data_IF_726662324413
#
_entry.id   IF_726662324413
#
_cell.length_a   1.000
_cell.length_b   1.000
_cell.length_c   1.000
_cell.angle_alpha   90.00
_cell.angle_beta   90.00
_cell.angle_gamma   90.00
#
_symmetry.space_group_name_H-M   'P 1'
#
loop_
_entity.id
_entity.type
_entity.pdbx_description
1 polymer ?
#
# COMPACT_ATOMS: atom_id res chain seq x y z
N UNK A 1 -3.60 -7.92 -8.75
CA UNK A 1 -2.78 -7.18 -8.56
C UNK A 1 -1.83 -6.69 -9.61
N UNK A 2 -1.52 -5.65 -10.53
CA UNK A 2 -1.10 -5.21 -11.62
C UNK A 2 0.07 -4.53 -11.45
N UNK A 3 1.14 -4.45 -12.12
CA UNK A 3 2.72 -3.10 -11.99
C UNK A 3 2.02 -2.78 -13.18
N UNK A 4 2.52 -1.19 -13.02
CA UNK A 4 2.45 -0.14 -13.79
C UNK A 4 3.67 0.72 -13.65
N UNK A 5 4.49 1.31 -14.31
CA UNK A 5 5.34 2.15 -14.69
C UNK A 5 4.87 3.72 -14.20
N UNK A 6 5.77 4.29 -14.00
CA UNK A 6 5.36 6.08 -13.54
C UNK A 6 5.11 6.63 -15.22
N UNK A 7 6.04 6.19 -16.14
CA UNK A 7 5.38 6.31 -17.57
C UNK A 7 4.04 5.53 -18.02
N UNK A 8 3.83 4.68 -17.68
CA UNK A 8 2.24 4.12 -18.09
C UNK A 8 0.98 5.00 -17.10
N UNK A 9 1.51 5.36 -15.52
CA UNK A 9 0.61 6.42 -15.13
C UNK A 9 0.12 7.58 -15.74
N UNK A 10 0.86 7.98 -16.81
CA UNK A 10 1.16 9.23 -17.90
C UNK A 10 0.61 8.95 -18.30
N UNK A 11 0.54 8.09 -19.45
CA UNK A 11 0.31 7.61 -20.88
C UNK A 11 -0.98 6.98 -21.01
N UNK A 12 -1.40 6.52 -19.79
CA UNK A 12 -2.46 5.30 -19.58
C UNK A 12 -3.82 5.35 -19.02
N UNK A 13 -3.64 6.88 -18.48
CA UNK A 13 -4.80 7.21 -17.53
C UNK A 13 -6.00 6.46 -17.22
N UNK A 14 -6.66 6.53 -18.75
CA UNK A 14 -8.00 6.00 -19.20
C UNK A 14 -8.25 4.53 -18.85
N UNK A 15 -7.32 3.89 -19.16
CA UNK A 15 -7.31 2.88 -18.63
C UNK A 15 -6.96 2.20 -17.62
N UNK A 16 -6.03 3.03 -16.89
CA UNK A 16 -5.58 3.12 -15.44
C UNK A 16 -7.13 3.20 -14.23
N UNK A 17 -7.48 4.17 -14.91
CA UNK A 17 -9.05 5.01 -14.21
C UNK A 17 -10.34 3.37 -14.21
N UNK A 18 -10.78 2.59 -15.74
CA UNK A 18 -10.64 1.49 -15.98
C UNK A 18 -10.66 0.62 -14.86
N UNK A 19 -9.12 -0.04 -14.70
CA UNK A 19 -8.78 -0.96 -13.88
C UNK A 19 -8.92 -0.95 -12.59
N UNK A 20 -8.80 0.49 -12.21
CA UNK A 20 -9.13 0.90 -10.64
C UNK A 20 -11.04 0.63 -10.36
N UNK A 21 -11.59 0.99 -11.45
CA UNK A 21 -13.25 0.76 -11.06
C UNK A 21 -13.69 -0.67 -11.18
N UNK A 22 -12.93 -1.21 -12.01
CA UNK A 22 -13.08 -2.75 -12.30
C UNK A 22 -13.00 -3.56 -10.65
N UNK A 23 -12.06 -2.67 -9.72
CA UNK A 23 -11.96 -2.99 -8.23
C UNK A 23 -10.06 -3.75 -8.43
N UNK A 24 -9.84 -3.42 -9.56
CA UNK A 24 -8.17 -3.86 -10.12
C UNK A 24 -7.13 -3.06 -8.55
N UNK A 25 -6.40 -3.73 -8.24
CA UNK A 25 -5.55 -2.89 -7.52
C UNK A 25 -4.14 -2.83 -8.03
N UNK A 26 -3.33 -1.36 -8.30
CA UNK A 26 -2.33 -0.93 -9.48
C UNK A 26 -0.95 -0.70 -8.27
N UNK A 27 0.25 -1.77 -8.59
CA UNK A 27 1.58 -1.13 -8.37
C UNK A 27 2.35 -0.70 -9.17
N UNK A 28 2.50 0.90 -8.58
CA UNK A 28 3.49 1.33 -9.76
C UNK A 28 4.90 1.62 -9.08
N UNK A 29 5.46 1.74 -10.46
CA UNK A 29 7.00 1.64 -10.68
C UNK A 29 8.07 2.34 -11.14
N UNK A 30 9.24 2.38 -10.22
CA UNK A 30 10.30 3.62 -10.98
C UNK A 30 11.39 2.66 -11.11
N UNK A 31 11.95 2.74 -12.42
CA UNK A 31 12.62 1.74 -12.20
C UNK A 31 13.02 0.46 -12.00
N UNK A 32 11.62 -0.33 -12.04
CA UNK A 32 11.43 -1.52 -11.58
C UNK A 32 11.33 -1.81 -10.25
N UNK A 33 11.41 -0.63 -9.36
CA UNK A 33 11.38 -0.79 -8.09
C UNK A 33 9.49 -0.24 -7.73
N UNK A 34 9.14 -1.18 -6.98
CA UNK A 34 7.61 -0.88 -6.44
C UNK A 34 7.89 0.63 -5.69
N UNK A 35 6.99 2.06 -6.00
CA UNK A 35 6.97 2.86 -4.91
C UNK A 35 5.85 3.49 -4.75
N UNK A 36 4.35 2.98 -4.93
CA UNK A 36 3.14 3.31 -4.36
C UNK A 36 1.98 1.98 -4.81
N UNK A 37 1.45 1.98 -4.34
CA UNK A 37 0.06 1.05 -4.57
C UNK A 37 -0.92 2.10 -4.89
N UNK A 38 -1.96 2.33 -5.75
CA UNK A 38 -3.00 2.56 -5.85
C UNK A 38 -4.19 1.70 -6.03
N UNK A 39 -5.50 1.97 -5.09
CA UNK A 39 -6.16 1.48 -4.94
C UNK A 39 -7.57 2.33 -4.99
N UNK A 40 -8.77 1.48 -5.75
CA UNK A 40 -10.16 2.10 -5.38
C UNK A 40 -10.70 2.82 -4.56
N UNK A 41 -11.35 3.60 -4.21
CA UNK A 41 -12.02 4.38 -3.00
C UNK A 41 -13.35 4.75 -3.17
N UNK A 42 -14.25 4.94 -2.55
CA UNK A 42 -15.19 5.36 -2.87
C UNK A 42 -16.03 6.47 -1.67
N UNK A 43 -16.62 7.39 -1.61
CA UNK A 43 -17.29 8.79 -0.96
C UNK A 43 -17.80 7.65 0.61
N UNK A 44 -18.35 6.40 0.33
CA UNK A 44 -18.85 5.84 1.23
C UNK A 44 -17.99 5.50 2.15
N UNK A 45 -16.54 4.61 1.70
CA UNK A 45 -15.97 4.05 2.26
C UNK A 45 -14.22 4.34 2.44
N UNK A 46 -14.24 6.04 2.06
CA UNK A 46 -12.82 6.96 2.07
C UNK A 46 -12.11 6.79 3.39
N UNK A 47 -12.63 7.10 4.77
CA UNK A 47 -12.11 7.10 6.00
C UNK A 47 -12.09 5.84 6.69
N UNK A 48 -13.23 4.61 6.53
CA UNK A 48 -12.56 3.76 6.95
C UNK A 48 -11.21 2.66 6.32
N UNK A 49 -11.35 2.65 4.77
CA UNK A 49 -10.21 2.43 4.10
C UNK A 49 -8.94 3.32 4.37
N UNK A 50 -8.62 4.45 5.19
CA UNK A 50 -7.47 5.02 5.14
C UNK A 50 -7.30 4.69 6.91
N UNK A 51 -8.21 4.23 7.75
CA UNK A 51 -7.73 3.83 9.11
C UNK A 51 -7.66 2.59 9.08
N UNK A 52 -8.10 1.69 8.34
CA UNK A 52 -7.87 0.59 8.37
C UNK A 52 -6.44 0.11 7.59
N UNK A 53 -5.92 0.86 6.41
CA UNK A 53 -4.20 1.11 6.17
C UNK A 53 -3.40 1.57 7.25
N UNK A 54 -4.12 2.87 8.01
CA UNK A 54 -2.89 3.31 8.78
C UNK A 54 -2.81 2.03 10.16
N UNK A 55 -3.81 1.25 10.41
CA UNK A 55 -4.09 0.42 11.63
C UNK A 55 -3.02 -0.62 11.18
N UNK A 56 -3.12 -1.47 10.10
CA UNK A 56 -2.41 -2.52 9.36
C UNK A 56 -1.16 -2.17 9.68
N UNK A 57 -0.48 -0.63 9.47
CA UNK A 57 1.19 0.04 8.70
C UNK A 57 1.70 -0.15 10.70
N UNK A 58 0.53 0.17 11.62
CA UNK A 58 1.14 0.46 13.17
C UNK A 58 1.58 -0.58 13.15
N UNK A 59 -0.09 -2.24 12.99
CA UNK A 59 0.34 -3.34 13.88
C UNK A 59 1.81 -4.10 13.36
N UNK A 60 2.04 -3.91 11.69
CA UNK A 60 3.53 -3.75 11.52
C UNK A 60 4.64 -3.42 11.80
N UNK A 61 4.50 -2.13 12.44
CA UNK A 61 5.58 -1.93 12.83
C UNK A 61 5.83 -1.97 14.21
N UNK A 62 4.68 -2.20 15.12
CA UNK A 62 4.57 -3.04 16.17
C UNK A 62 5.42 -4.40 16.50
N UNK A 63 5.10 -5.08 15.79
CA UNK A 63 5.83 -6.30 15.45
C UNK A 63 7.48 -6.22 15.28
N UNK A 64 7.25 -5.34 14.14
CA UNK A 64 9.10 -4.77 13.96
C UNK A 64 9.87 -4.51 15.10
N UNK A 65 9.14 -4.09 16.04
CA UNK A 65 9.81 -3.64 17.32
C UNK A 65 9.77 -4.71 17.99
N UNK A 66 8.68 -4.95 17.98
CA UNK A 66 8.94 -6.64 19.13
C UNK A 66 9.74 -7.92 19.02
N UNK A 67 9.83 -7.95 17.53
CA UNK A 67 11.00 -8.83 16.90
C UNK A 67 12.44 -8.39 17.58
N UNK A 68 12.76 -7.38 17.37
CA UNK A 68 13.81 -6.92 17.48
C UNK A 68 14.33 -7.05 19.21
N UNK A 69 13.23 -6.14 20.12
CA UNK A 69 13.53 -6.69 21.03
C UNK A 69 13.77 -7.47 21.89
N UNK A 70 13.14 -8.76 21.07
CA UNK A 70 13.48 -10.58 21.15
C UNK A 70 15.00 -10.73 20.94
N UNK A 71 14.94 -10.35 19.74
CA UNK A 71 16.34 -10.18 19.45
C UNK A 71 17.39 -9.95 19.90
N UNK A 72 17.10 -8.82 20.72
CA UNK A 72 17.90 -7.86 21.83
C UNK A 72 18.16 -8.18 23.46
N UNK A 73 16.84 -9.27 23.53
CA UNK A 73 16.91 -9.37 24.56
C UNK A 73 16.52 -8.53 25.62
N UNK A 74 16.00 -6.90 25.24
CA UNK A 74 15.68 -6.26 25.66
C UNK A 74 13.63 -5.91 26.17
N UNK A 75 12.96 -6.74 25.71
CA UNK A 75 12.25 -7.30 26.25
C UNK A 75 11.94 -7.62 27.61
N UNK A 76 12.81 -7.82 28.66
CA UNK A 76 12.34 -7.97 29.75
C UNK A 76 12.98 -6.83 30.65
N UNK A 77 12.01 -5.98 31.11
CA UNK A 77 12.43 -5.09 32.60
C UNK A 77 12.35 -5.59 33.51
#
# INVERSE_FOLDING_TARGET
MKFITVRDLKQKTTKIWQLIKSGEELVITSNGKPIALLTGVSEETLEDDIETIRRASALKSLDRIHRRSLQQGTYKI
#
